data_IF_045927784953
#
_entry.id   IF_045927784953
#
_cell.length_a   1.000
_cell.length_b   1.000
_cell.length_c   1.000
_cell.angle_alpha   90.00
_cell.angle_beta   90.00
_cell.angle_gamma   90.00
#
_symmetry.space_group_name_H-M   'P 1'
#
loop_
_entity.id
_entity.type
_entity.pdbx_description
1 polymer ?
#
# COMPACT_ATOMS: atom_id res chain seq x y z
N UNK A 1 70.72 -28.38 -54.61
CA UNK A 1 70.77 -29.28 -53.39
C UNK A 1 69.54 -28.58 -52.11
N UNK A 2 68.13 -29.26 -52.02
CA UNK A 2 67.13 -29.50 -51.46
C UNK A 2 67.47 -29.77 -50.03
N UNK A 3 67.30 -28.77 -48.93
CA UNK A 3 67.23 -29.46 -47.59
C UNK A 3 66.02 -29.13 -47.06
N UNK A 4 65.34 -30.57 -47.44
CA UNK A 4 63.52 -31.06 -46.48
C UNK A 4 63.92 -30.97 -44.85
N UNK A 5 63.53 -29.61 -45.06
CA UNK A 5 63.43 -29.06 -43.15
C UNK A 5 62.29 -30.26 -42.33
N UNK A 6 62.34 -31.54 -41.80
CA UNK A 6 61.44 -32.76 -41.21
C UNK A 6 60.28 -32.06 -40.15
N UNK A 7 59.28 -31.59 -40.37
CA UNK A 7 58.08 -31.69 -39.39
C UNK A 7 57.80 -32.95 -38.63
N UNK A 8 58.16 -32.42 -37.67
CA UNK A 8 57.71 -33.40 -36.60
C UNK A 8 56.17 -33.99 -36.45
N UNK A 9 55.89 -34.71 -36.72
CA UNK A 9 54.35 -35.36 -36.63
C UNK A 9 53.78 -35.38 -34.82
N UNK A 10 53.19 -34.79 -34.82
CA UNK A 10 52.08 -34.81 -33.41
C UNK A 10 51.29 -35.88 -33.56
N UNK A 11 51.65 -36.88 -32.56
CA UNK A 11 50.47 -38.00 -32.32
C UNK A 11 49.51 -37.52 -31.71
N UNK A 12 47.85 -37.56 -32.70
CA UNK A 12 46.79 -37.31 -32.69
C UNK A 12 46.15 -38.20 -31.46
N UNK A 13 46.81 -38.67 -30.78
CA UNK A 13 45.93 -40.24 -29.76
C UNK A 13 46.46 -39.31 -28.00
N UNK A 14 45.44 -38.59 -27.93
CA UNK A 14 45.57 -38.64 -26.19
C UNK A 14 44.73 -37.55 -25.46
N UNK A 15 44.14 -37.14 -26.72
CA UNK A 15 43.08 -35.90 -25.76
C UNK A 15 41.84 -36.16 -25.39
N UNK A 16 41.46 -37.21 -25.64
CA UNK A 16 39.81 -38.31 -25.96
C UNK A 16 40.06 -39.05 -24.69
N UNK A 17 38.98 -38.78 -23.21
CA UNK A 17 38.50 -39.38 -21.92
C UNK A 17 39.40 -39.28 -21.07
N UNK A 18 39.39 -38.25 -20.39
CA UNK A 18 39.74 -38.45 -18.52
C UNK A 18 37.78 -39.52 -18.61
N UNK A 19 38.00 -40.57 -17.69
CA UNK A 19 36.97 -41.07 -17.34
C UNK A 19 36.22 -39.91 -16.31
N UNK A 20 35.45 -39.50 -16.11
CA UNK A 20 34.36 -39.13 -15.31
C UNK A 20 34.27 -40.34 -14.10
N UNK A 21 35.08 -39.96 -12.94
CA UNK A 21 35.23 -41.00 -11.51
C UNK A 21 33.49 -41.09 -11.35
N UNK A 22 32.96 -42.56 -11.45
CA UNK A 22 31.83 -42.31 -11.58
C UNK A 22 31.68 -42.63 -9.33
N UNK A 23 30.87 -41.83 -9.11
CA UNK A 23 30.54 -41.60 -7.88
C UNK A 23 30.16 -42.70 -7.17
N UNK A 24 30.04 -43.73 -7.51
CA UNK A 24 29.80 -45.12 -7.63
C UNK A 24 30.89 -45.70 -6.85
N UNK A 25 32.77 -45.17 -7.32
CA UNK A 25 34.04 -45.59 -7.01
C UNK A 25 34.18 -45.29 -5.24
N UNK A 26 33.64 -43.90 -4.49
CA UNK A 26 33.98 -43.67 -3.89
C UNK A 26 33.04 -44.17 -2.09
N UNK A 27 31.36 -44.76 -2.80
CA UNK A 27 30.75 -45.13 -1.62
C UNK A 27 31.09 -46.78 -1.35
N UNK A 28 31.86 -47.41 -2.25
CA UNK A 28 32.61 -48.75 -1.60
C UNK A 28 33.83 -49.09 -0.60
N UNK A 29 34.89 -47.94 -0.78
CA UNK A 29 35.92 -48.30 0.23
C UNK A 29 34.89 -47.54 1.50
N UNK A 30 34.19 -46.48 1.34
CA UNK A 30 33.51 -45.71 2.99
C UNK A 30 32.89 -46.79 3.80
N UNK A 31 32.14 -47.98 3.02
CA UNK A 31 31.31 -48.58 3.69
C UNK A 31 32.58 -49.77 4.60
N UNK A 32 33.53 -49.83 4.25
CA UNK A 32 34.56 -50.56 4.51
C UNK A 32 35.58 -50.07 5.76
N UNK A 33 35.90 -48.97 5.43
CA UNK A 33 36.79 -48.35 6.25
C UNK A 33 36.07 -47.53 7.63
N UNK A 34 34.46 -47.18 7.83
CA UNK A 34 33.54 -46.98 8.43
C UNK A 34 34.41 -46.88 9.59
N UNK A 35 35.02 -45.62 10.31
CA UNK A 35 35.35 -45.44 12.08
C UNK A 35 34.19 -45.36 12.96
N UNK A 36 34.48 -46.20 14.12
CA UNK A 36 33.29 -45.72 15.24
C UNK A 36 33.27 -44.16 15.64
N UNK A 37 34.23 -43.32 14.91
CA UNK A 37 34.38 -41.89 15.09
C UNK A 37 32.99 -40.96 13.95
N UNK A 38 33.18 -42.02 12.74
CA UNK A 38 32.45 -41.07 12.08
C UNK A 38 30.77 -41.57 11.93
N UNK A 39 30.64 -42.82 12.63
CA UNK A 39 29.56 -42.92 13.11
C UNK A 39 28.97 -42.24 13.96
N UNK A 40 29.97 -42.78 15.23
CA UNK A 40 29.67 -41.20 15.92
C UNK A 40 28.89 -39.93 15.88
N UNK A 41 29.84 -38.98 14.96
CA UNK A 41 29.77 -37.94 14.24
C UNK A 41 28.30 -38.04 13.56
N UNK A 42 28.04 -38.66 12.76
CA UNK A 42 27.03 -39.25 11.98
C UNK A 42 25.70 -38.89 13.15
N UNK A 43 25.73 -39.64 14.28
CA UNK A 43 24.62 -40.09 15.08
C UNK A 43 24.46 -38.43 15.43
N UNK A 44 25.52 -37.84 16.05
CA UNK A 44 25.42 -36.58 16.91
C UNK A 44 24.53 -35.29 16.14
N UNK A 45 25.41 -35.25 14.38
CA UNK A 45 24.87 -34.74 13.61
C UNK A 45 22.86 -35.01 13.84
N UNK A 46 22.60 -36.00 13.84
CA UNK A 46 21.23 -36.62 13.61
C UNK A 46 20.53 -36.30 14.60
N UNK A 47 21.15 -36.45 16.29
CA UNK A 47 20.45 -35.82 17.34
C UNK A 47 20.51 -34.56 17.50
N UNK A 48 21.55 -34.07 17.22
CA UNK A 48 20.91 -32.27 17.04
C UNK A 48 20.20 -31.84 16.12
N UNK A 49 20.20 -32.66 15.05
CA UNK A 49 18.56 -32.37 14.29
C UNK A 49 17.54 -33.07 14.68
N UNK A 50 17.18 -33.76 15.48
CA UNK A 50 16.14 -34.07 15.87
C UNK A 50 15.45 -32.89 16.95
N UNK A 51 16.89 -32.92 17.46
CA UNK A 51 16.43 -31.92 19.27
C UNK A 51 16.14 -30.66 18.44
N UNK A 52 16.12 -29.64 17.57
CA UNK A 52 16.38 -28.78 16.92
C UNK A 52 14.64 -28.91 16.57
N UNK A 53 14.67 -29.84 15.89
CA UNK A 53 12.97 -30.08 15.27
C UNK A 53 11.84 -30.62 16.45
N UNK A 54 12.29 -30.98 17.32
CA UNK A 54 11.72 -31.46 18.29
C UNK A 54 11.48 -29.95 19.34
N UNK A 55 12.32 -28.84 19.47
CA UNK A 55 12.47 -27.61 20.02
C UNK A 55 11.29 -26.62 18.95
N UNK A 56 11.33 -26.74 17.61
CA UNK A 56 10.86 -25.73 16.65
C UNK A 56 9.25 -26.40 16.79
N UNK A 57 8.95 -27.41 16.84
CA UNK A 57 7.71 -28.27 17.16
C UNK A 57 7.15 -27.83 18.61
N UNK A 58 8.30 -27.53 19.37
CA UNK A 58 7.48 -27.21 20.97
C UNK A 58 6.85 -25.62 20.60
N UNK A 59 8.31 -24.79 20.57
CA UNK A 59 8.07 -23.40 20.02
C UNK A 59 6.43 -23.10 18.90
N UNK A 60 6.41 -23.91 18.06
CA UNK A 60 5.53 -23.60 16.78
C UNK A 60 3.90 -24.12 18.10
N UNK A 61 4.18 -25.05 18.58
CA UNK A 61 2.73 -25.43 19.32
C UNK A 61 1.85 -24.48 21.21
N UNK A 62 3.38 -23.43 21.24
CA UNK A 62 3.26 -22.68 22.09
C UNK A 62 2.54 -21.58 21.29
N UNK A 63 2.34 -21.55 20.72
CA UNK A 63 1.77 -20.15 19.82
C UNK A 63 0.32 -20.43 19.72
N UNK A 64 0.11 -21.54 19.29
CA UNK A 64 -1.18 -22.45 18.70
C UNK A 64 -2.06 -22.52 20.49
N UNK A 65 -2.29 -22.20 21.07
CA UNK A 65 -3.15 -22.08 21.84
C UNK A 65 -4.63 -22.86 21.71
N UNK A 66 -5.35 -24.02 22.00
CA UNK A 66 -6.69 -24.07 21.94
C UNK A 66 -7.41 -22.82 22.53
N UNK A 67 -8.03 -21.98 21.44
CA UNK A 67 -8.95 -21.09 22.58
C UNK A 67 -10.06 -22.05 22.49
N UNK A 68 -10.94 -22.63 23.90
CA UNK A 68 -12.10 -22.68 23.62
C UNK A 68 -13.43 -21.79 23.80
N UNK A 69 -13.14 -21.30 22.57
CA UNK A 69 -14.48 -20.16 21.75
C UNK A 69 -15.27 -20.88 21.31
N UNK A 70 -16.71 -20.99 21.60
CA UNK A 70 -17.64 -21.45 20.90
C UNK A 70 -18.23 -21.27 19.64
N UNK A 71 -17.81 -19.88 18.87
CA UNK A 71 -18.13 -19.32 18.03
C UNK A 71 -17.48 -20.06 16.32
N UNK A 72 -18.09 -19.92 15.04
CA UNK A 72 -17.67 -20.15 14.11
C UNK A 72 -16.51 -19.17 13.20
N UNK A 73 -16.45 -18.11 14.12
CA UNK A 73 -15.27 -17.37 13.53
C UNK A 73 -13.87 -17.17 14.26
N UNK A 74 -14.04 -17.47 15.59
CA UNK A 74 -12.92 -18.06 16.23
C UNK A 74 -11.94 -19.08 15.77
N UNK A 75 -13.13 -20.18 15.75
CA UNK A 75 -12.93 -21.56 14.94
C UNK A 75 -12.43 -21.38 13.50
N UNK A 76 -12.65 -20.40 12.84
CA UNK A 76 -11.99 -19.91 11.57
C UNK A 76 -10.57 -19.45 11.55
N UNK A 77 -10.86 -18.55 12.82
CA UNK A 77 -9.38 -18.25 13.40
C UNK A 77 -7.98 -18.94 13.41
N UNK A 78 -8.60 -19.46 14.36
CA UNK A 78 -7.76 -20.97 14.93
C UNK A 78 -7.20 -21.77 14.10
N UNK A 79 -8.49 -22.07 13.10
CA UNK A 79 -7.55 -23.19 11.72
C UNK A 79 -6.72 -22.44 10.85
N UNK A 80 -6.89 -21.00 10.35
CA UNK A 80 -5.83 -20.10 9.73
C UNK A 80 -4.38 -19.98 11.12
N UNK A 81 -4.20 -19.84 12.04
CA UNK A 81 -3.23 -19.76 12.71
C UNK A 81 -2.53 -20.81 12.84
N UNK A 82 -3.54 -22.52 12.98
CA UNK A 82 -2.61 -23.52 12.76
C UNK A 82 -2.11 -24.01 11.64
N UNK A 83 -2.56 -23.45 10.42
CA UNK A 83 -2.18 -23.51 9.12
C UNK A 83 -1.40 -23.02 8.87
N UNK A 84 -1.30 -21.54 9.30
CA UNK A 84 -0.20 -21.06 9.38
C UNK A 84 1.71 -21.43 10.06
N UNK A 85 1.14 -21.71 11.72
CA UNK A 85 2.14 -22.48 11.98
C UNK A 85 2.70 -23.88 11.62
N UNK A 86 1.94 -24.44 10.77
CA UNK A 86 2.16 -25.43 10.34
C UNK A 86 3.23 -25.12 8.91
N UNK A 87 3.14 -24.39 8.30
CA UNK A 87 3.89 -24.08 7.16
C UNK A 87 4.94 -23.53 7.57
N UNK A 88 5.16 -22.52 8.97
CA UNK A 88 6.48 -22.39 9.25
C UNK A 88 6.60 -23.34 9.93
N UNK A 89 6.38 -24.03 10.65
CA UNK A 89 7.29 -25.50 10.82
C UNK A 89 7.71 -26.05 10.04
N UNK A 90 6.99 -26.59 8.87
CA UNK A 90 7.69 -27.65 8.08
C UNK A 90 8.72 -26.77 7.06
N UNK A 91 8.75 -25.07 6.95
CA UNK A 91 9.61 -24.45 6.16
C UNK A 91 10.97 -24.61 7.21
N UNK A 92 10.86 -24.10 8.00
CA UNK A 92 11.66 -24.27 9.12
C UNK A 92 12.55 -25.81 9.74
N UNK A 93 11.86 -27.14 9.65
CA UNK A 93 12.20 -28.40 9.43
C UNK A 93 12.64 -29.00 8.79
N UNK A 94 12.64 -28.11 7.21
CA UNK A 94 12.85 -29.10 6.11
C UNK A 94 14.88 -27.78 5.69
N UNK A 95 14.52 -26.92 6.77
CA UNK A 95 15.94 -26.01 6.91
C UNK A 95 16.71 -27.02 7.47
N UNK A 96 16.85 -27.14 8.98
CA UNK A 96 17.31 -27.85 9.51
C UNK A 96 17.69 -29.35 8.82
N UNK A 97 16.99 -30.28 8.37
CA UNK A 97 17.00 -31.18 7.75
C UNK A 97 17.65 -31.11 6.57
N UNK A 98 17.83 -30.08 5.97
CA UNK A 98 18.70 -29.92 4.71
C UNK A 98 20.39 -29.24 5.11
N UNK A 99 20.64 -28.27 6.33
CA UNK A 99 22.05 -28.41 6.53
C UNK A 99 22.00 -29.37 7.57
N UNK A 100 21.33 -30.45 8.02
CA UNK A 100 22.11 -31.68 8.87
C UNK A 100 22.07 -32.60 7.26
N UNK A 101 22.09 -32.92 6.44
CA UNK A 101 22.17 -33.53 5.05
C UNK A 101 23.67 -33.02 4.49
N UNK A 102 24.03 -31.60 4.22
CA UNK A 102 24.96 -31.25 3.80
C UNK A 102 26.23 -31.67 4.97
N UNK A 103 26.20 -31.21 6.48
CA UNK A 103 27.21 -31.82 7.11
C UNK A 103 27.43 -33.52 7.04
N UNK A 104 26.50 -33.89 7.12
CA UNK A 104 26.42 -35.47 7.05
C UNK A 104 27.46 -35.91 5.98
N UNK A 105 26.99 -34.68 4.88
CA UNK A 105 28.04 -35.54 3.78
C UNK A 105 29.16 -35.61 3.60
N UNK A 106 29.80 -34.18 4.10
CA UNK A 106 31.19 -33.98 4.30
C UNK A 106 32.12 -34.99 5.05
N UNK A 107 30.99 -35.42 6.25
CA UNK A 107 31.03 -36.80 7.22
C UNK A 107 31.73 -38.18 6.14
N UNK A 108 31.26 -38.30 5.02
CA UNK A 108 31.15 -39.64 4.19
C UNK A 108 32.19 -39.30 3.42
N UNK A 109 32.75 -38.03 3.14
CA UNK A 109 33.75 -38.01 1.91
C UNK A 109 32.86 -37.64 0.72
N UNK A 110 31.77 -37.02 0.88
CA UNK A 110 30.87 -36.91 -0.60
C UNK A 110 31.36 -35.13 0.02
N UNK A 111 31.91 -34.88 -1.40
CA UNK A 111 32.02 -32.81 -1.90
C UNK A 111 30.58 -32.39 -1.74
N UNK A 112 30.11 -31.82 -0.50
CA UNK A 112 28.76 -31.25 0.02
C UNK A 112 28.81 -30.20 -1.39
N UNK A 113 29.91 -29.61 -2.17
CA UNK A 113 29.75 -28.38 -2.98
C UNK A 113 28.20 -28.36 -4.35
N UNK A 114 28.06 -29.58 -4.54
CA UNK A 114 27.42 -29.56 -5.80
C UNK A 114 26.07 -29.68 -5.44
N UNK A 115 25.68 -30.29 -3.72
CA UNK A 115 23.92 -30.27 -3.49
C UNK A 115 23.94 -28.82 -2.88
N UNK A 116 25.10 -27.94 -2.23
CA UNK A 116 25.18 -26.79 -1.64
C UNK A 116 24.68 -25.65 -2.91
N UNK A 117 25.07 -25.86 -4.05
CA UNK A 117 24.73 -25.11 -4.95
C UNK A 117 23.51 -25.39 -5.20
N UNK A 118 22.90 -26.64 -5.59
CA UNK A 118 21.46 -26.70 -6.18
C UNK A 118 20.64 -26.39 -5.00
N UNK A 119 21.10 -26.39 -3.45
CA UNK A 119 20.16 -25.69 -2.64
C UNK A 119 20.25 -24.17 -2.58
N UNK A 120 21.33 -23.26 -3.21
CA UNK A 120 21.78 -22.21 -3.18
C UNK A 120 20.49 -21.55 -3.85
N UNK A 121 20.71 -22.01 -5.18
CA UNK A 121 19.51 -21.90 -6.37
C UNK A 121 18.45 -22.11 -6.10
N UNK A 122 17.47 -22.77 -5.41
CA UNK A 122 16.55 -23.28 -4.79
C UNK A 122 16.06 -22.09 -3.79
N UNK A 123 17.00 -21.64 -2.63
CA UNK A 123 17.29 -20.72 -2.08
C UNK A 123 16.47 -19.53 -2.38
N UNK A 124 17.62 -18.96 -3.81
CA UNK A 124 17.28 -17.66 -4.71
C UNK A 124 15.69 -17.43 -5.39
N UNK A 125 15.39 -19.18 -5.37
CA UNK A 125 14.09 -18.89 -6.47
C UNK A 125 13.20 -18.85 -5.51
N UNK A 126 13.07 -19.63 -4.17
CA UNK A 126 12.07 -18.50 -3.07
C UNK A 126 12.36 -17.48 -2.60
N UNK A 127 13.42 -16.74 -2.62
CA UNK A 127 13.38 -15.73 -1.93
C UNK A 127 13.01 -14.58 -3.26
N UNK A 128 12.81 -15.13 -4.45
CA UNK A 128 12.49 -14.09 -5.53
C UNK A 128 10.88 -14.14 -5.17
N UNK A 129 10.54 -15.13 -5.36
CA UNK A 129 8.72 -15.61 -4.51
C UNK A 129 8.49 -15.12 -3.33
N UNK A 130 9.02 -14.66 -2.25
CA UNK A 130 8.75 -13.70 -1.24
C UNK A 130 9.47 -12.38 -1.21
N UNK A 131 10.23 -11.99 -2.02
CA UNK A 131 10.55 -10.39 -2.43
C UNK A 131 9.40 -9.56 -1.80
N UNK A 132 8.20 -9.48 -2.43
CA UNK A 132 7.52 -8.76 -2.21
C UNK A 132 6.85 -8.60 -0.55
N UNK A 133 6.87 -9.79 0.19
CA UNK A 133 6.55 -10.06 1.67
C UNK A 133 7.68 -8.84 2.14
N UNK A 134 8.83 -9.01 2.16
CA UNK A 134 10.11 -8.80 2.50
C UNK A 134 9.81 -7.23 2.62
N UNK A 135 10.08 -6.76 1.45
CA UNK A 135 9.20 -5.22 0.74
C UNK A 135 8.24 -4.71 1.51
N UNK A 136 7.34 -5.02 1.70
CA UNK A 136 5.62 -5.00 2.80
C UNK A 136 6.26 -4.26 4.00
N UNK A 137 6.92 -6.03 4.31
CA UNK A 137 7.45 -5.86 6.16
C UNK A 137 8.36 -4.53 6.20
N UNK A 138 9.47 -4.40 5.60
CA UNK A 138 10.18 -3.21 5.83
C UNK A 138 9.69 -1.95 5.60
N UNK A 139 8.77 -1.83 4.51
CA UNK A 139 8.21 -0.71 4.22
C UNK A 139 7.06 -0.17 5.76
N UNK A 140 6.46 -1.00 5.88
CA UNK A 140 5.43 -0.97 6.78
C UNK A 140 6.59 -0.47 8.41
N UNK A 141 7.54 -1.34 8.38
CA UNK A 141 8.32 -0.97 9.41
C UNK A 141 9.12 0.61 9.84
N UNK A 142 8.92 1.04 8.30
CA UNK A 142 9.45 2.58 8.08
C UNK A 142 8.32 3.32 8.73
N UNK A 143 7.32 2.85 7.73
CA UNK A 143 5.75 3.65 8.43
C UNK A 143 5.81 3.95 9.64
N UNK A 144 5.81 2.83 10.71
CA UNK A 144 5.70 3.29 11.80
C UNK A 144 7.27 3.82 12.48
N UNK A 145 8.26 3.57 12.05
CA UNK A 145 9.36 4.11 12.90
C UNK A 145 9.28 5.80 12.79
N UNK A 146 9.25 5.99 11.03
CA UNK A 146 9.32 7.56 11.17
C UNK A 146 7.56 7.75 11.50
N UNK A 147 6.88 7.49 11.88
CA UNK A 147 5.19 8.03 12.40
C UNK A 147 4.86 8.87 11.19
N UNK A 148 5.04 8.47 9.77
CA UNK A 148 4.50 8.87 8.64
C UNK A 148 3.02 9.16 8.55
N UNK A 149 2.12 7.83 9.07
CA UNK A 149 0.88 8.17 9.26
C UNK A 149 0.47 7.27 10.52
N UNK A 150 -1.08 7.57 11.05
CA UNK A 150 -1.29 6.84 12.32
C UNK A 150 -2.95 6.17 12.16
N UNK A 151 -3.17 5.16 13.10
CA UNK A 151 -4.58 4.72 12.65
C UNK A 151 -5.42 6.23 13.13
N UNK A 152 -6.55 6.42 12.65
CA UNK A 152 -7.26 7.53 12.61
C UNK A 152 -7.12 8.99 12.03
N UNK A 153 -6.39 8.94 11.29
CA UNK A 153 -6.09 9.94 10.16
C UNK A 153 -6.49 9.04 8.68
N UNK A 154 -6.38 10.54 7.85
CA UNK A 154 -7.03 10.64 6.46
C UNK A 154 -5.69 11.15 5.74
N UNK A 155 -5.90 9.74 5.36
CA UNK A 155 -4.58 9.74 3.77
C UNK A 155 -4.68 9.89 2.56
N UNK A 156 -4.04 10.01 1.71
CA UNK A 156 -4.21 10.15 0.42
C UNK A 156 -2.98 9.09 -0.17
N UNK A 157 -3.26 7.74 -0.70
CA UNK A 157 -2.39 6.84 -1.19
C UNK A 157 -2.42 6.57 -2.45
N UNK A 158 -1.69 7.30 -3.27
CA UNK A 158 -2.34 7.16 -5.05
C UNK A 158 -2.99 7.81 -5.32
N UNK A 159 -4.20 6.91 -5.40
CA UNK A 159 -5.42 7.49 -6.06
C UNK A 159 -6.39 7.03 -4.77
N UNK A 160 -6.26 6.72 -3.80
CA UNK A 160 -7.12 6.13 -2.73
C UNK A 160 -7.49 7.16 -1.43
N UNK A 161 -8.34 7.85 -1.39
CA UNK A 161 -8.14 8.72 -0.15
C UNK A 161 -9.50 7.96 0.86
N UNK A 162 -8.72 8.09 1.61
CA UNK A 162 -9.89 7.12 3.06
C UNK A 162 -9.04 7.68 4.30
N UNK A 163 -9.63 7.51 5.72
CA UNK A 163 -9.06 7.29 6.88
C UNK A 163 -8.44 5.91 7.24
N UNK A 164 -7.08 5.88 7.53
CA UNK A 164 -7.01 4.73 8.17
C UNK A 164 -7.63 4.29 9.51
N UNK A 165 -8.09 2.64 9.03
CA UNK A 165 -8.70 2.08 10.02
C UNK A 165 -7.43 1.33 10.96
N UNK A 166 -6.72 0.41 10.00
CA UNK A 166 -5.71 0.35 11.16
C UNK A 166 -4.82 -0.31 10.24
N UNK A 167 -3.14 -0.09 10.39
CA UNK A 167 -2.06 -0.69 10.04
C UNK A 167 -1.36 -1.93 10.42
N UNK A 168 -0.66 -2.91 9.87
CA UNK A 168 0.09 -3.64 10.25
C UNK A 168 1.71 -3.56 9.38
N UNK A 169 2.42 -4.57 10.10
CA UNK A 169 3.75 -4.36 9.14
C UNK A 169 3.74 -4.82 7.90
N UNK A 170 2.66 -4.96 7.37
CA UNK A 170 2.34 -5.95 5.58
C UNK A 170 1.65 -4.68 4.80
N UNK A 171 0.39 -4.29 5.71
CA UNK A 171 -0.34 -3.51 5.14
C UNK A 171 -0.90 -2.36 5.76
N UNK A 172 -1.50 -1.50 4.97
CA UNK A 172 -2.54 -0.58 5.34
C UNK A 172 -3.75 -0.43 5.12
N UNK A 173 -4.89 -0.49 6.21
CA UNK A 173 -6.20 -0.46 5.51
C UNK A 173 -6.93 0.60 5.97
N UNK A 174 -7.62 1.28 4.49
CA UNK A 174 -8.23 2.70 4.70
C UNK A 174 -9.72 2.53 4.76
N UNK A 175 -10.80 3.72 4.97
CA UNK A 175 -11.93 3.29 4.72
C UNK A 175 -12.04 4.67 3.75
N UNK A 176 -12.81 4.63 2.88
CA UNK A 176 -12.76 5.31 1.83
C UNK A 176 -14.59 6.43 2.51
N UNK A 177 -15.10 7.90 1.73
CA UNK A 177 -15.50 8.41 2.03
C UNK A 177 -17.19 7.41 1.66
N UNK A 178 -17.28 6.52 0.63
CA UNK A 178 -18.36 5.36 0.47
C UNK A 178 -18.54 4.59 1.59
N UNK A 179 -17.58 4.21 2.13
CA UNK A 179 -17.46 3.06 3.31
C UNK A 179 -16.56 2.00 2.98
N UNK A 180 -16.13 1.72 1.94
CA UNK A 180 -15.55 0.65 1.12
C UNK A 180 -13.61 0.89 1.86
N UNK A 181 -13.53 -0.33 2.27
CA UNK A 181 -12.46 -0.98 2.91
C UNK A 181 -11.38 -0.90 1.40
N UNK A 182 -10.46 -0.38 1.48
CA UNK A 182 -9.11 -0.83 1.13
C UNK A 182 -8.56 -1.01 1.69
N UNK A 183 -7.32 -2.27 0.93
CA UNK A 183 -6.48 -2.51 1.58
C UNK A 183 -5.20 -2.39 0.75
N UNK A 184 -4.20 -2.51 1.23
CA UNK A 184 -3.01 -1.86 0.52
C UNK A 184 -1.62 -2.11 1.21
N UNK A 185 -0.50 -3.26 0.45
CA UNK A 185 0.38 -3.92 0.91
C UNK A 185 1.07 -2.39 1.16
N UNK A 186 2.33 -2.56 2.35
CA UNK A 186 3.00 -1.34 2.38
C UNK A 186 3.91 -1.33 1.59
N UNK A 187 4.72 -2.53 1.01
CA UNK A 187 6.10 -2.76 -0.25
C UNK A 187 4.87 -1.49 -1.35
N UNK A 188 3.83 -1.11 -1.70
CA UNK A 188 3.56 -0.51 -3.08
C UNK A 188 2.92 0.97 -2.45
N UNK A 189 3.32 1.30 -1.61
CA UNK A 189 3.07 2.93 -0.87
C UNK A 189 4.54 3.41 -1.08
N UNK A 190 4.21 3.94 -2.33
CA UNK A 190 5.29 4.77 -3.10
C UNK A 190 5.36 6.09 -2.29
N UNK A 191 4.35 7.01 -2.29
CA UNK A 191 4.22 8.15 -1.67
C UNK A 191 3.25 8.37 -1.01
N UNK A 192 3.03 9.05 -0.24
CA UNK A 192 1.67 9.24 1.00
C UNK A 192 1.34 10.91 1.06
N UNK A 193 0.11 11.00 1.20
CA UNK A 193 -0.02 12.53 1.49
C UNK A 193 -0.72 12.49 3.00
N UNK A 194 -0.42 13.21 3.84
CA UNK A 194 -1.26 12.68 5.03
C UNK A 194 -1.68 14.32 5.32
N UNK A 195 -3.32 14.01 5.72
CA UNK A 195 -4.63 15.26 4.51
C UNK A 195 -4.85 15.63 6.14
N UNK A 196 -4.79 14.86 7.64
CA UNK A 196 -5.25 15.47 8.65
C UNK A 196 -3.96 15.72 9.90
N UNK A 197 -2.77 15.89 9.01
CA UNK A 197 -1.71 16.03 10.23
C UNK A 197 -1.27 17.66 10.10
N UNK A 198 -1.37 17.74 11.36
CA UNK A 198 -1.14 19.13 12.17
C UNK A 198 -1.93 20.39 11.84
N UNK A 199 -2.39 20.54 10.86
CA UNK A 199 -3.79 21.63 10.03
C UNK A 199 -3.83 21.08 8.68
N UNK A 200 -5.44 21.00 8.86
CA UNK A 200 -5.78 21.05 7.41
C UNK A 200 -6.32 22.31 6.47
N UNK A 201 -5.87 22.58 5.73
CA UNK A 201 -6.10 23.79 4.17
C UNK A 201 -7.42 23.73 3.70
N UNK A 202 -8.25 24.22 3.57
CA UNK A 202 -9.24 24.31 2.53
C UNK A 202 -9.79 25.65 1.95
N UNK A 203 -10.09 25.65 0.66
CA UNK A 203 -10.86 26.21 -0.09
C UNK A 203 -11.82 26.71 -0.06
N UNK A 204 -12.85 27.88 -0.28
CA UNK A 204 -14.20 28.83 -0.79
C UNK A 204 -14.11 29.51 -1.49
N UNK A 205 -14.36 28.77 -2.94
CA UNK A 205 -14.63 29.53 -4.39
C UNK A 205 -16.33 30.24 -4.27
N UNK A 206 -16.35 31.12 -4.21
CA UNK A 206 -17.61 31.92 -4.61
C UNK A 206 -17.61 32.94 -5.79
N UNK A 207 -18.65 32.17 -6.50
CA UNK A 207 -18.99 32.99 -7.85
C UNK A 207 -19.71 33.95 -7.77
N UNK A 208 -19.72 35.02 -8.18
CA UNK A 208 -20.34 36.25 -8.15
C UNK A 208 -20.48 36.59 -9.49
N UNK A 209 -21.80 37.72 -9.80
CA UNK A 209 -21.92 37.88 -11.37
C UNK A 209 -21.05 39.09 -11.92
N UNK A 210 -20.46 38.87 -13.08
CA UNK A 210 -19.56 39.54 -13.37
C UNK A 210 -19.44 41.01 -13.65
N UNK A 211 -21.05 41.68 -13.31
CA UNK A 211 -21.30 42.95 -13.85
C UNK A 211 -20.91 44.02 -12.52
N UNK A 212 -20.79 43.05 -11.81
CA UNK A 212 -20.79 43.51 -10.18
C UNK A 212 -19.75 44.46 -9.66
N UNK A 213 -19.80 45.54 -9.09
CA UNK A 213 -18.39 46.19 -8.58
C UNK A 213 -17.63 45.04 -7.83
N UNK A 214 -16.58 44.73 -7.38
CA UNK A 214 -15.84 43.69 -6.35
C UNK A 214 -15.66 44.66 -5.13
N UNK A 215 -15.52 45.67 -5.26
CA UNK A 215 -15.48 46.30 -3.75
C UNK A 215 -16.36 46.34 -2.72
N UNK A 216 -18.02 45.85 -2.79
CA UNK A 216 -18.65 44.93 -2.24
C UNK A 216 -18.84 44.12 -1.96
N UNK A 217 -18.64 42.70 -2.59
CA UNK A 217 -18.84 41.43 -2.46
C UNK A 217 -17.54 41.00 -1.46
N UNK A 218 -15.97 41.90 -1.92
CA UNK A 218 -15.42 41.70 -1.11
C UNK A 218 -15.29 41.90 0.19
N UNK A 219 -15.80 43.46 0.61
CA UNK A 219 -16.28 43.61 2.20
C UNK A 219 -16.94 43.19 2.34
N UNK A 220 -18.61 42.57 2.00
CA UNK A 220 -19.11 41.17 2.55
C UNK A 220 -18.28 39.93 2.91
N UNK A 221 -17.82 39.47 1.71
CA UNK A 221 -16.88 38.27 2.69
C UNK A 221 -15.79 38.19 3.52
N UNK A 222 -15.34 40.04 3.78
CA UNK A 222 -14.30 40.24 4.98
C UNK A 222 -15.08 40.21 6.27
N UNK A 223 -15.98 40.68 6.09
CA UNK A 223 -17.08 40.98 7.13
C UNK A 223 -17.35 39.27 7.45
N UNK A 224 -18.12 38.50 6.33
CA UNK A 224 -18.69 36.70 7.26
C UNK A 224 -16.76 35.64 7.75
N UNK A 225 -16.04 36.24 7.09
CA UNK A 225 -14.68 36.08 7.48
C UNK A 225 -13.81 36.06 9.07
N UNK A 226 -14.47 37.68 9.50
CA UNK A 226 -14.16 38.50 10.74
C UNK A 226 -15.39 37.82 11.72
N UNK A 227 -16.53 37.43 10.96
CA UNK A 227 -17.65 37.60 11.82
C UNK A 227 -16.96 35.79 12.66
N UNK A 228 -16.60 34.98 11.39
CA UNK A 228 -16.23 33.38 11.76
C UNK A 228 -15.12 33.14 12.85
N UNK A 229 -13.81 33.99 12.33
CA UNK A 229 -13.07 34.63 13.05
C UNK A 229 -13.09 35.00 14.66
N UNK A 230 -13.66 35.95 15.30
CA UNK A 230 -14.49 36.15 16.09
C UNK A 230 -15.58 35.45 17.07
N UNK A 231 -15.79 34.59 16.49
CA UNK A 231 -16.89 33.23 17.46
C UNK A 231 -15.91 32.38 18.18
N UNK A 232 -16.33 32.77 19.25
CA UNK A 232 -15.34 31.62 20.47
C UNK A 232 -16.17 30.66 19.97
N UNK A 233 -17.04 29.73 19.56
CA UNK A 233 -17.20 28.64 19.25
C UNK A 233 -16.42 27.74 18.35
N UNK A 234 -15.78 28.77 17.41
CA UNK A 234 -15.10 28.39 15.62
C UNK A 234 -13.31 28.64 16.38
N UNK A 235 -13.19 29.49 17.23
CA UNK A 235 -11.93 29.20 17.49
C UNK A 235 -10.82 28.36 17.39
N UNK A 236 -11.75 27.12 17.93
CA UNK A 236 -10.77 26.34 18.77
C UNK A 236 -10.66 25.55 17.47
N UNK A 237 -11.48 25.46 15.88
CA UNK A 237 -10.94 24.80 15.15
C UNK A 237 -10.46 25.76 13.94
N UNK A 238 -10.02 26.60 14.12
CA UNK A 238 -9.18 27.17 13.34
C UNK A 238 -7.71 27.65 13.58
N UNK A 239 -6.71 27.07 12.60
CA UNK A 239 -5.55 27.19 13.39
C UNK A 239 -5.02 28.60 12.65
N UNK A 240 -5.81 29.48 11.55
CA UNK A 240 -5.60 30.55 10.84
C UNK A 240 -6.88 30.76 10.56
N UNK A 241 -7.41 31.74 10.83
CA UNK A 241 -8.83 32.29 10.43
C UNK A 241 -9.00 32.88 9.00
N UNK A 242 -10.50 32.53 8.67
CA UNK A 242 -10.09 32.47 6.83
C UNK A 242 -9.88 34.08 6.54
N UNK A 243 -9.19 33.81 4.95
CA UNK A 243 -8.88 35.07 4.71
C UNK A 243 -8.99 34.94 3.05
N UNK A 244 -9.76 36.08 3.11
CA UNK A 244 -10.03 36.46 1.39
C UNK A 244 -8.69 36.58 0.44
N UNK A 245 -8.41 35.57 -0.44
CA UNK A 245 -7.30 35.74 -1.78
C UNK A 245 -7.59 37.00 -2.46
N UNK A 246 -8.35 37.11 -3.26
CA UNK A 246 -9.53 37.84 -4.36
C UNK A 246 -9.72 36.97 -4.88
N UNK A 247 -9.60 38.02 -6.54
CA UNK A 247 -10.31 37.46 -8.02
C UNK A 247 -9.13 36.06 -8.04
N UNK A 248 -9.65 34.49 -8.19
CA UNK A 248 -9.32 33.45 -8.86
C UNK A 248 -9.56 32.77 -10.19
N UNK A 249 -10.59 33.32 -10.58
CA UNK A 249 -10.87 33.58 -12.08
C UNK A 249 -11.97 34.35 -12.22
N UNK A 250 -11.48 35.15 -13.50
CA UNK A 250 -13.09 35.48 -14.00
C UNK A 250 -13.32 35.49 -15.57
N UNK A 251 -14.93 35.11 -15.86
CA UNK A 251 -15.13 35.10 -17.47
C UNK A 251 -16.62 35.57 -17.65
N UNK A 252 -16.84 35.12 -18.61
CA UNK A 252 -18.81 35.77 -19.12
C UNK A 252 -19.82 35.60 -17.64
N UNK A 253 -19.11 34.37 -17.32
CA UNK A 253 -20.27 33.58 -16.56
C UNK A 253 -20.29 34.05 -14.61
N UNK A 254 -19.25 34.37 -14.58
CA UNK A 254 -18.82 34.46 -13.24
C UNK A 254 -17.68 35.00 -13.07
N UNK A 255 -17.07 36.44 -12.10
CA UNK A 255 -16.09 36.08 -10.92
C UNK A 255 -15.78 35.19 -9.94
N UNK A 256 -15.02 34.36 -9.91
CA UNK A 256 -14.73 33.38 -9.16
C UNK A 256 -13.46 33.98 -7.70
N UNK A 257 -14.08 34.54 -6.82
CA UNK A 257 -13.11 34.96 -5.20
C UNK A 257 -13.13 34.07 -4.80
N UNK A 258 -11.86 33.82 -4.60
CA UNK A 258 -11.12 32.55 -3.57
C UNK A 258 -11.16 33.11 -1.74
N UNK A 259 -11.81 31.96 -0.97
CA UNK A 259 -11.36 32.35 0.64
C UNK A 259 -10.56 30.96 0.54
N UNK A 260 -9.48 31.38 1.80
CA UNK A 260 -8.21 30.32 2.21
C UNK A 260 -8.86 30.25 3.69
N UNK A 261 -9.02 28.87 4.09
CA UNK A 261 -8.74 28.76 5.65
C UNK A 261 -8.05 27.79 6.06
N UNK A 262 -7.66 27.67 7.43
CA UNK A 262 -6.87 26.70 7.79
C UNK A 262 -7.22 26.49 9.36
N UNK A 263 -7.61 25.08 9.24
CA UNK A 263 -8.57 24.59 10.40
C UNK A 263 -7.75 23.36 11.10
N UNK A 264 -8.23 22.96 12.05
CA UNK A 264 -7.42 21.71 12.98
C UNK A 264 -8.06 20.79 12.27
N UNK A 265 -7.54 19.06 12.03
CA UNK A 265 -7.31 18.20 11.59
C UNK A 265 -8.57 18.13 11.68
N UNK A 266 -9.16 17.73 10.29
CA UNK A 266 -10.85 16.76 10.61
C UNK A 266 -12.08 17.94 10.32
N UNK A 267 -11.71 19.53 11.04
CA UNK A 267 -12.85 19.68 11.51
C UNK A 267 -13.00 20.82 9.88
N UNK A 268 -12.01 20.72 8.39
CA UNK A 268 -12.34 21.29 7.73
C UNK A 268 -13.68 21.28 6.60
N UNK A 269 -14.27 20.60 6.66
CA UNK A 269 -16.06 20.45 6.39
C UNK A 269 -16.90 21.36 6.85
N UNK A 270 -16.74 20.97 8.38
CA UNK A 270 -17.62 21.58 8.91
C UNK A 270 -17.38 23.30 8.91
N UNK A 271 -16.15 23.81 9.30
CA UNK A 271 -15.39 25.54 8.83
C UNK A 271 -16.08 25.51 7.78
N UNK A 272 -16.04 24.92 6.73
CA UNK A 272 -15.95 25.31 5.12
C UNK A 272 -17.57 25.42 4.99
N UNK A 273 -18.44 24.59 5.25
CA UNK A 273 -19.81 24.80 5.59
C UNK A 273 -20.17 26.02 6.36
N UNK A 274 -20.06 25.95 7.13
CA UNK A 274 -20.55 27.37 8.71
C UNK A 274 -19.87 28.68 7.58
N UNK A 275 -19.12 28.76 7.24
CA UNK A 275 -18.05 29.69 6.33
C UNK A 275 -19.13 30.08 5.04
N UNK A 276 -19.64 28.93 4.52
CA UNK A 276 -20.14 29.30 3.24
C UNK A 276 -21.69 29.43 3.73
N UNK A 277 -22.43 29.44 5.00
CA UNK A 277 -23.67 29.83 5.47
C UNK A 277 -23.74 31.48 6.34
N UNK A 278 -22.57 32.08 6.48
CA UNK A 278 -22.53 33.14 6.68
C UNK A 278 -22.22 34.21 5.48
N UNK A 279 -21.32 33.94 4.88
CA UNK A 279 -21.27 34.63 3.28
C UNK A 279 -22.88 34.25 3.12
N UNK A 280 -23.20 33.28 2.80
CA UNK A 280 -24.68 33.52 2.21
C UNK A 280 -25.87 34.20 2.95
N UNK A 281 -25.76 34.40 3.99
CA UNK A 281 -26.12 35.00 5.48
C UNK A 281 -26.09 36.89 4.50
N UNK A 282 -24.57 36.75 4.65
CA UNK A 282 -24.29 38.64 4.77
C UNK A 282 -24.47 39.11 3.39
N UNK A 283 -24.46 38.01 2.11
CA UNK A 283 -24.94 38.13 0.76
C UNK A 283 -26.04 38.60 0.70
N UNK A 284 -27.15 37.67 1.32
CA UNK A 284 -28.31 38.48 1.50
C UNK A 284 -28.65 39.48 1.77
N UNK A 285 -28.43 39.69 3.17
CA UNK A 285 -28.36 41.46 3.56
C UNK A 285 -27.85 42.46 3.35
N UNK A 286 -27.05 42.28 2.51
CA UNK A 286 -26.50 43.58 1.29
C UNK A 286 -26.99 43.42 0.04
N UNK A 287 -27.49 42.24 -0.33
CA UNK A 287 -28.53 42.38 -1.98
C UNK A 287 -27.63 42.15 -2.87
N UNK A 288 -26.20 41.63 -2.16
CA UNK A 288 -25.48 41.03 -3.73
C UNK A 288 -25.36 39.37 -4.06
N UNK A 289 -26.34 39.81 -5.78
CA UNK A 289 -26.86 38.53 -6.10
C UNK A 289 -25.36 37.68 -6.54
N UNK A 290 -25.36 36.09 -6.44
CA UNK A 290 -24.63 35.24 -7.16
C UNK A 290 -25.05 35.40 -8.31
N UNK A 291 -23.80 34.44 -8.62
CA UNK A 291 -23.90 33.93 -10.43
C UNK A 291 -24.91 33.06 -10.38
N UNK A 292 -25.98 33.73 -11.45
CA UNK A 292 -26.55 32.47 -11.54
C UNK A 292 -26.20 31.70 -12.32
N UNK A 293 -26.69 30.46 -12.29
CA UNK A 293 -26.62 29.53 -13.48
C UNK A 293 -28.17 29.97 -14.51
N UNK A 294 -26.99 30.43 -15.38
CA UNK A 294 -28.05 31.20 -16.93
C UNK A 294 -29.37 29.95 -17.08
N UNK A 295 -30.45 29.84 -16.66
CA UNK A 295 -31.68 29.00 -16.41
C UNK A 295 -31.93 29.80 -18.21
N UNK A 296 -31.58 29.14 -19.42
CA UNK A 296 -32.43 29.18 -21.15
C UNK A 296 -33.51 28.47 -20.11
N UNK A 297 -34.54 29.12 -20.13
CA UNK A 297 -35.92 29.11 -20.60
C UNK A 297 -36.37 29.24 -22.26
N UNK A 298 -35.91 28.04 -22.85
CA UNK A 298 -36.67 27.79 -23.77
C UNK A 298 -38.13 28.37 -23.98
N UNK A 299 -38.31 29.96 -23.91
CA UNK A 299 -39.68 30.23 -24.48
C UNK A 299 -40.20 29.41 -25.78
N UNK A 300 -41.00 28.36 -25.93
CA UNK A 300 -41.51 28.13 -27.12
C UNK A 300 -42.10 29.12 -27.81
N UNK A 301 -41.81 29.99 -29.04
CA UNK A 301 -42.74 30.45 -29.53
C UNK A 301 -44.20 29.91 -30.20
N UNK A 302 -44.05 28.73 -30.31
CA UNK A 302 -45.75 28.11 -30.67
C UNK A 302 -46.86 27.96 -30.53
N UNK A 303 -46.31 28.39 -29.34
CA UNK A 303 -48.31 28.02 -28.09
C UNK A 303 -48.28 29.43 -27.89
N UNK A 304 -48.55 30.87 -28.93
CA UNK A 304 -48.58 32.02 -28.71
C UNK A 304 -49.56 31.80 -30.09
N UNK A 305 -50.01 31.10 -30.53
CA UNK A 305 -51.14 30.84 -32.01
C UNK A 305 -52.69 30.64 -31.42
N UNK A 306 -53.48 31.80 -31.12
CA UNK A 306 -54.81 31.99 -30.81
C UNK A 306 -55.72 30.72 -32.04
N UNK A 307 -56.52 30.32 -31.05
CA UNK A 307 -58.34 29.99 -31.51
C UNK A 307 -58.58 29.95 -33.30
N UNK A 308 -58.79 28.71 -33.03
CA UNK A 308 -60.14 28.64 -33.99
C UNK A 308 -60.60 29.71 -34.71
N UNK A 309 -61.06 29.87 -35.93
CA UNK A 309 -62.78 30.05 -36.29
C UNK A 309 -62.71 29.09 -37.45
N UNK A 310 -63.56 28.25 -37.56
CA UNK A 310 -64.47 27.10 -38.69
C UNK A 310 -65.09 28.28 -39.40
N UNK A 311 -64.94 28.31 -40.69
CA UNK A 311 -65.97 28.47 -41.57
C UNK A 311 -66.12 28.02 -42.49
N UNK A 312 -67.67 27.10 -42.82
CA UNK A 312 -68.00 26.15 -44.17
C UNK A 312 -67.41 26.39 -45.46
N UNK A 313 -67.71 25.93 -45.93
CA UNK A 313 -67.87 25.60 -47.54
C UNK A 313 -69.04 26.65 -48.54
N UNK A 314 -69.12 26.52 -49.73
CA UNK A 314 -68.58 25.65 -50.76
C UNK A 314 -68.41 26.50 -52.17
N UNK A 315 -67.73 25.55 -52.83
CA UNK A 315 -68.12 25.70 -54.42
C UNK A 315 -66.67 25.36 -55.09
#
# INVERSE_FOLDING_TARGET
MNELRRVPSMPADSMLYSPVESPMSSIVPFLSEATLSTALHLLGIFIVALLLNRFLRTMTSLLVKPSAGQSRSEQAREQQIRALAAVVYGAASKVVWMVAILTALDQVGINPMPTLTLMAFAAVAIGFGAQNLVRDVIAGFYIVLEDQYVAGDTVQISEDIGRVEHLTLRRTVLRDARGALVTIANGDIRTVANLSRDWSQSFVDIGLAPEILLAKPMAALEAAAAELRSDASWSQALVDGPRVLGVQSYDRKATVVRLQVRTTPTRQDEVTRELRRRIQIEFQKQGIPLASVLRFELTNPQLLGGENTQSKSPQ
#
